data_IF_452709659807
#
_entry.id   IF_452709659807
#
_cell.length_a   1.000
_cell.length_b   1.000
_cell.length_c   1.000
_cell.angle_alpha   90.00
_cell.angle_beta   90.00
_cell.angle_gamma   90.00
#
_symmetry.space_group_name_H-M   'P 1'
#
loop_
_entity.id
_entity.type
_entity.pdbx_description
1 polymer ?
#
# COMPACT_ATOMS: atom_id res chain seq x y z
N UNK A 1 29.55 -55.48 -67.44
CA UNK A 1 29.06 -54.76 -68.60
C UNK A 1 27.94 -54.39 -68.88
N UNK A 2 26.72 -53.04 -68.90
CA UNK A 2 26.25 -53.01 -69.13
C UNK A 2 24.93 -52.62 -68.19
N UNK A 3 24.39 -50.98 -68.27
CA UNK A 3 23.90 -50.37 -67.15
C UNK A 3 22.58 -50.10 -67.38
N UNK A 4 21.74 -50.46 -66.35
CA UNK A 4 20.26 -50.06 -66.50
C UNK A 4 19.77 -48.76 -66.00
N UNK A 5 19.52 -47.96 -66.74
CA UNK A 5 18.65 -46.40 -66.19
C UNK A 5 17.70 -46.48 -65.44
N UNK A 6 17.40 -46.38 -64.23
CA UNK A 6 16.13 -46.67 -63.77
C UNK A 6 15.48 -45.39 -63.90
N UNK A 7 14.35 -44.76 -64.19
CA UNK A 7 13.65 -43.87 -64.07
C UNK A 7 13.09 -43.27 -62.62
N UNK A 8 13.59 -42.48 -62.20
CA UNK A 8 12.08 -42.41 -60.83
C UNK A 8 11.50 -40.93 -61.33
N UNK A 9 10.38 -41.28 -61.36
CA UNK A 9 8.95 -40.55 -61.06
C UNK A 9 8.94 -40.00 -59.98
N UNK A 10 9.58 -38.45 -60.01
CA UNK A 10 8.94 -37.74 -58.93
C UNK A 10 7.68 -37.09 -58.42
N UNK A 11 6.28 -37.99 -58.56
CA UNK A 11 4.85 -37.46 -58.38
C UNK A 11 5.06 -36.49 -56.65
N UNK A 12 5.16 -34.81 -57.11
CA UNK A 12 4.89 -33.68 -56.46
C UNK A 12 4.09 -33.98 -55.93
N UNK A 13 3.42 -34.20 -54.94
CA UNK A 13 2.04 -34.00 -54.10
C UNK A 13 1.95 -32.39 -52.86
N UNK A 14 1.61 -31.87 -53.85
CA UNK A 14 1.04 -30.29 -52.88
C UNK A 14 -0.03 -30.42 -51.73
N UNK A 15 0.57 -30.61 -51.00
CA UNK A 15 -0.28 -30.58 -49.83
C UNK A 15 -0.28 -29.06 -49.51
N UNK A 16 -1.86 -28.58 -50.05
CA UNK A 16 -2.35 -27.56 -49.42
C UNK A 16 -2.38 -27.82 -47.65
N UNK A 17 -1.46 -26.97 -46.84
CA UNK A 17 -2.26 -26.81 -45.84
C UNK A 17 -3.47 -25.88 -45.82
N UNK A 18 -4.74 -26.11 -45.74
CA UNK A 18 -5.30 -25.54 -44.87
C UNK A 18 -4.97 -25.43 -44.10
N UNK A 19 -4.64 -24.12 -43.53
CA UNK A 19 -4.30 -22.86 -41.93
C UNK A 19 -6.26 -22.74 -41.64
N UNK A 20 -7.20 -23.38 -41.19
CA UNK A 20 -7.94 -23.93 -40.58
C UNK A 20 -7.93 -22.81 -39.45
N UNK A 21 -8.01 -21.39 -39.52
CA UNK A 21 -8.58 -20.63 -38.04
C UNK A 21 -9.92 -21.18 -37.45
N UNK A 22 -9.29 -22.32 -36.50
CA UNK A 22 -10.02 -22.69 -35.67
C UNK A 22 -10.06 -21.93 -34.54
N UNK A 23 -11.86 -21.56 -34.75
CA UNK A 23 -12.00 -20.42 -33.54
C UNK A 23 -11.96 -21.40 -32.38
N UNK A 24 -11.16 -21.04 -31.33
CA UNK A 24 -11.24 -21.67 -30.10
C UNK A 24 -12.56 -21.69 -29.40
N UNK A 25 -13.05 -23.25 -29.08
CA UNK A 25 -14.24 -23.19 -28.68
C UNK A 25 -14.81 -22.19 -27.40
N UNK A 26 -15.91 -21.31 -27.29
CA UNK A 26 -15.91 -20.20 -26.04
C UNK A 26 -15.40 -20.90 -24.79
N UNK A 27 -14.67 -20.48 -24.56
CA UNK A 27 -14.01 -21.11 -22.83
C UNK A 27 -15.56 -21.22 -21.96
N UNK A 28 -15.97 -22.56 -21.63
CA UNK A 28 -17.15 -22.64 -20.16
C UNK A 28 -17.33 -21.42 -19.62
N UNK A 29 -17.82 -20.54 -19.00
CA UNK A 29 -17.91 -19.71 -18.04
C UNK A 29 -17.53 -20.14 -16.77
N UNK A 30 -16.68 -19.70 -16.21
CA UNK A 30 -16.41 -20.20 -14.36
C UNK A 30 -17.93 -19.49 -13.91
N UNK A 31 -18.70 -20.65 -13.28
CA UNK A 31 -20.11 -20.01 -12.44
C UNK A 31 -20.27 -21.06 -11.30
N UNK A 32 -20.50 -20.60 -10.85
CA UNK A 32 -21.30 -21.57 -9.56
C UNK A 32 -22.59 -22.27 -10.22
N UNK A 33 -23.29 -21.42 -11.28
CA UNK A 33 -24.65 -22.02 -11.49
C UNK A 33 -25.75 -21.71 -10.14
N UNK A 34 -26.52 -21.77 -10.00
CA UNK A 34 -27.48 -22.02 -8.95
C UNK A 34 -26.97 -22.29 -7.72
N UNK A 35 -26.85 -21.52 -6.48
CA UNK A 35 -26.40 -21.89 -5.21
C UNK A 35 -27.30 -21.77 -4.17
N UNK A 36 -27.87 -22.00 -3.31
CA UNK A 36 -28.29 -21.81 -2.13
C UNK A 36 -27.83 -20.63 -1.31
N UNK A 37 -28.45 -19.79 -0.48
CA UNK A 37 -27.66 -18.59 0.60
C UNK A 37 -28.31 -18.98 2.13
N UNK A 38 -27.14 -18.56 2.72
CA UNK A 38 -27.59 -18.01 3.78
C UNK A 38 -27.13 -17.24 4.65
N UNK A 39 -27.87 -16.71 6.18
CA UNK A 39 -27.82 -15.41 6.47
C UNK A 39 -26.50 -15.37 6.95
N UNK A 40 -26.60 -14.29 7.38
CA UNK A 40 -24.98 -13.91 8.23
C UNK A 40 -25.66 -13.36 9.48
N UNK A 41 -25.39 -14.15 10.56
CA UNK A 41 -26.29 -14.07 11.79
C UNK A 41 -25.46 -12.66 12.15
N UNK A 42 -24.69 -12.40 12.21
CA UNK A 42 -23.44 -11.65 12.82
C UNK A 42 -23.95 -10.05 12.29
N UNK A 43 -24.57 -9.46 10.94
CA UNK A 43 -24.33 -9.23 10.47
C UNK A 43 -25.32 -8.39 9.32
N UNK A 44 -25.96 -9.57 9.11
CA UNK A 44 -27.15 -9.62 8.10
C UNK A 44 -26.81 -9.94 6.66
N UNK A 45 -25.44 -10.07 6.37
CA UNK A 45 -25.39 -10.08 4.79
C UNK A 45 -25.33 -11.68 4.35
N UNK A 46 -25.81 -11.61 2.77
CA UNK A 46 -25.58 -13.14 2.40
C UNK A 46 -24.48 -14.17 2.11
N UNK A 47 -24.30 -15.15 3.02
CA UNK A 47 -23.16 -16.27 2.41
C UNK A 47 -23.78 -16.91 1.44
N UNK A 48 -22.90 -17.36 0.55
CA UNK A 48 -23.20 -18.04 0.02
C UNK A 48 -23.08 -19.72 0.21
N UNK A 49 -23.75 -21.05 -0.16
CA UNK A 49 -24.08 -22.31 0.85
C UNK A 49 -23.08 -22.82 0.10
N UNK A 50 -21.58 -22.27 0.06
CA UNK A 50 -20.80 -23.87 -0.20
C UNK A 50 -19.10 -22.79 0.70
N UNK A 51 -18.22 -23.66 0.90
CA UNK A 51 -17.03 -22.61 1.47
C UNK A 51 -16.40 -22.19 0.74
N UNK A 52 -15.06 -21.25 1.30
CA UNK A 52 -14.74 -21.05 0.75
C UNK A 52 -13.99 -21.70 -0.46
N UNK A 53 -13.41 -22.66 0.17
CA UNK A 53 -12.17 -23.41 -0.11
C UNK A 53 -13.48 -24.20 -1.72
N UNK A 54 -13.99 -24.19 -1.92
CA UNK A 54 -15.06 -25.12 -2.56
C UNK A 54 -15.53 -23.76 -3.83
N UNK A 55 -15.75 -22.73 -3.32
CA UNK A 55 -15.91 -21.65 -4.53
C UNK A 55 -14.68 -21.39 -5.49
N UNK A 56 -13.37 -21.22 -4.57
CA UNK A 56 -12.35 -21.54 -5.26
C UNK A 56 -12.07 -22.35 -5.98
N UNK A 57 -12.04 -23.74 -5.64
CA UNK A 57 -11.60 -25.01 -6.61
C UNK A 57 -12.96 -25.01 -7.97
N UNK A 58 -13.73 -24.48 -8.02
CA UNK A 58 -14.50 -23.86 -9.38
C UNK A 58 -13.84 -22.94 -9.75
N UNK A 59 -12.93 -22.43 -10.05
CA UNK A 59 -11.81 -21.47 -10.66
C UNK A 59 -11.89 -20.15 -10.12
N UNK A 60 -12.62 -19.87 -9.16
CA UNK A 60 -12.40 -18.60 -8.97
C UNK A 60 -10.83 -18.24 -7.89
N UNK A 61 -10.71 -16.56 -7.99
CA UNK A 61 -9.37 -16.81 -6.71
C UNK A 61 -9.41 -15.42 -6.82
N UNK A 62 -9.46 -14.72 -5.58
CA UNK A 62 -9.22 -13.83 -4.66
C UNK A 62 -8.57 -12.34 -5.70
N UNK A 63 -9.30 -11.49 -6.30
CA UNK A 63 -8.73 -10.46 -7.09
C UNK A 63 -9.50 -10.84 -8.88
N UNK A 64 -10.10 -11.46 -8.53
CA UNK A 64 -11.15 -11.91 -9.65
C UNK A 64 -12.28 -10.71 -9.46
N UNK A 65 -12.58 -10.29 -10.61
CA UNK A 65 -13.96 -9.52 -11.06
C UNK A 65 -15.58 -10.35 -11.14
N UNK A 66 -16.60 -10.14 -10.66
CA UNK A 66 -17.45 -11.13 -10.32
C UNK A 66 -18.91 -10.43 -10.71
N UNK A 67 -20.09 -11.15 -11.52
CA UNK A 67 -21.17 -11.18 -11.53
C UNK A 67 -22.08 -11.69 -10.59
N UNK A 68 -22.91 -11.12 -10.01
CA UNK A 68 -23.91 -11.78 -9.12
C UNK A 68 -25.07 -11.62 -9.53
N UNK A 69 -25.60 -12.58 -9.84
CA UNK A 69 -26.92 -12.53 -10.23
C UNK A 69 -28.46 -12.77 -8.94
N UNK A 70 -28.70 -12.04 -8.08
CA UNK A 70 -29.56 -12.08 -7.33
C UNK A 70 -31.08 -12.23 -7.45
N UNK A 71 -32.18 -12.96 -6.72
CA UNK A 71 -33.87 -12.87 -7.10
C UNK A 71 -33.97 -11.63 -7.55
N UNK A 72 -35.32 -11.80 -8.23
CA UNK A 72 -35.85 -11.36 -8.94
C UNK A 72 -34.87 -9.95 -10.32
N UNK A 73 -34.38 -10.55 -10.63
CA UNK A 73 -33.48 -9.95 -11.61
C UNK A 73 -32.57 -9.08 -11.15
N UNK A 74 -32.47 -8.76 -9.92
CA UNK A 74 -31.22 -7.54 -9.91
C UNK A 74 -30.29 -8.52 -9.59
N UNK A 75 -28.67 -7.65 -10.00
CA UNK A 75 -27.23 -7.82 -10.12
C UNK A 75 -26.42 -6.99 -9.31
N UNK A 76 -25.53 -7.49 -9.08
CA UNK A 76 -24.16 -6.36 -8.39
C UNK A 76 -22.98 -6.96 -9.68
N UNK A 77 -22.49 -6.09 -10.63
CA UNK A 77 -22.41 -6.11 -12.00
C UNK A 77 -20.37 -5.95 -11.59
N UNK A 78 -19.18 -6.38 -12.14
CA UNK A 78 -18.02 -5.90 -11.82
C UNK A 78 -17.83 -5.49 -10.37
N UNK A 79 -18.11 -6.26 -9.49
CA UNK A 79 -17.62 -6.76 -8.09
C UNK A 79 -16.46 -7.22 -8.04
N UNK A 80 -15.23 -6.82 -7.09
CA UNK A 80 -14.41 -7.49 -7.09
C UNK A 80 -14.30 -8.98 -5.65
N UNK A 81 -13.61 -9.85 -5.98
CA UNK A 81 -13.76 -11.24 -4.95
C UNK A 81 -12.70 -11.04 -3.98
N UNK A 82 -12.45 -10.83 -2.91
CA UNK A 82 -11.18 -10.47 -2.29
C UNK A 82 -11.14 -10.86 -1.01
N UNK A 83 -10.36 -11.39 -0.53
CA UNK A 83 -9.78 -11.63 1.28
C UNK A 83 -10.28 -11.02 2.15
N UNK A 84 -10.38 -9.80 1.90
CA UNK A 84 -10.94 -9.10 2.84
C UNK A 84 -11.64 -7.63 2.22
N UNK A 85 -12.33 -6.58 3.34
CA UNK A 85 -13.05 -5.81 2.64
C UNK A 85 -12.63 -4.46 1.80
N UNK A 86 -11.90 -4.54 0.90
CA UNK A 86 -10.71 -3.59 0.35
C UNK A 86 -11.49 -2.79 -0.75
N UNK A 87 -12.61 -2.58 -0.56
CA UNK A 87 -13.23 -1.43 -1.41
C UNK A 87 -13.43 -0.22 -0.43
N UNK A 88 -13.78 0.86 -1.04
CA UNK A 88 -14.60 1.68 -0.23
C UNK A 88 -15.34 1.78 0.47
N UNK A 89 -15.89 2.33 1.41
CA UNK A 89 -16.97 2.42 2.65
C UNK A 89 -18.37 3.10 1.46
N UNK A 90 -19.40 1.89 1.27
CA UNK A 90 -20.51 1.86 0.96
C UNK A 90 -20.56 0.93 -0.89
N UNK A 91 -19.10 0.57 -1.05
CA UNK A 91 -19.10 0.03 -2.31
C UNK A 91 -19.42 -1.74 -2.08
N UNK A 92 -19.89 -2.39 -2.90
CA UNK A 92 -20.05 -4.19 -2.82
C UNK A 92 -19.00 -4.79 -2.91
N UNK A 93 -19.02 -5.78 -2.58
CA UNK A 93 -17.61 -7.04 -2.80
C UNK A 93 -18.19 -8.52 -2.68
N UNK A 94 -17.65 -8.94 -3.10
CA UNK A 94 -17.78 -10.43 -2.54
C UNK A 94 -16.53 -11.16 -1.62
N UNK A 95 -16.72 -11.00 -0.69
CA UNK A 95 -15.33 -11.19 0.14
C UNK A 95 -15.33 -12.91 1.13
N UNK A 96 -14.15 -13.51 0.59
CA UNK A 96 -13.57 -15.19 1.49
C UNK A 96 -13.38 -14.47 2.71
N UNK A 97 -12.97 -13.65 3.57
CA UNK A 97 -12.05 -13.60 4.80
C UNK A 97 -12.19 -14.29 5.60
N UNK A 98 -10.89 -14.98 5.47
CA UNK A 98 -10.49 -15.91 6.40
C UNK A 98 -10.91 -15.66 7.94
N UNK A 99 -11.15 -16.93 8.38
CA UNK A 99 -12.06 -17.50 9.04
C UNK A 99 -13.61 -17.70 9.06
N UNK A 100 -14.14 -17.02 8.09
CA UNK A 100 -15.16 -17.51 7.62
C UNK A 100 -16.34 -18.26 6.97
N UNK A 101 -16.51 -19.01 7.33
CA UNK A 101 -17.14 -20.00 6.95
C UNK A 101 -17.37 -20.20 5.00
N UNK A 102 -18.32 -19.68 4.77
CA UNK A 102 -18.35 -19.15 3.58
C UNK A 102 -18.23 -17.50 2.87
N UNK A 103 -18.08 -17.36 1.40
CA UNK A 103 -18.11 -16.25 1.08
C UNK A 103 -19.42 -15.00 1.02
N UNK A 104 -18.93 -14.06 1.50
CA UNK A 104 -20.29 -13.06 1.57
C UNK A 104 -20.14 -12.76 0.66
N UNK A 105 -21.30 -11.52 0.18
CA UNK A 105 -21.70 -10.95 -0.43
C UNK A 105 -21.79 -9.89 0.31
N UNK A 106 -21.40 -8.46 0.55
CA UNK A 106 -21.25 -7.58 1.42
C UNK A 106 -21.42 -6.34 0.58
N UNK A 107 -21.38 -4.91 1.72
CA UNK A 107 -21.55 -3.89 1.21
C UNK A 107 -20.23 -3.38 2.60
N UNK A 108 -19.45 -2.72 2.07
CA UNK A 108 -18.18 -2.32 3.12
C UNK A 108 -19.17 -1.13 3.92
N UNK A 109 -19.30 -1.35 5.11
CA UNK A 109 -19.46 -0.86 6.08
C UNK A 109 -20.95 0.17 5.42
N UNK A 110 -21.64 -1.14 4.62
CA UNK A 110 -23.28 -0.33 3.93
C UNK A 110 -24.42 -1.15 4.87
N UNK A 111 -25.33 -1.61 4.45
CA UNK A 111 -26.66 -1.91 4.48
C UNK A 111 -26.21 -3.42 4.39
N UNK A 112 -27.21 -3.97 5.73
CA UNK A 112 -27.23 -5.73 5.24
C UNK A 112 -27.75 -6.04 3.84
N UNK A 113 -27.40 -7.28 3.22
CA UNK A 113 -27.64 -7.55 2.12
C UNK A 113 -28.91 -8.48 1.96
N UNK A 114 -28.96 -9.21 3.31
CA UNK A 114 -29.54 -9.66 3.15
C UNK A 114 -31.22 -9.06 3.30
N UNK A 115 -31.63 -8.14 3.80
CA UNK A 115 -32.34 -7.23 3.95
C UNK A 115 -32.98 -6.38 2.83
N UNK A 116 -31.49 -5.99 2.21
CA UNK A 116 -31.50 -5.17 1.31
C UNK A 116 -32.54 -5.74 -0.27
N UNK A 117 -31.97 -7.06 -0.50
CA UNK A 117 -31.73 -7.85 -1.44
C UNK A 117 -33.13 -8.90 -1.12
N UNK A 118 -34.00 -8.49 0.09
CA UNK A 118 -35.14 -9.43 -0.05
C UNK A 118 -35.19 -10.91 0.03
N UNK A 119 -33.88 -11.08 0.67
CA UNK A 119 -33.59 -12.99 0.82
C UNK A 119 -34.65 -13.60 1.66
N UNK A 120 -34.44 -14.82 1.48
CA UNK A 120 -35.79 -16.15 1.95
C UNK A 120 -34.68 -17.28 2.38
N UNK A 121 -35.00 -17.99 3.08
CA UNK A 121 -34.27 -19.42 2.95
C UNK A 121 -34.10 -20.23 2.09
N UNK A 122 -35.17 -20.47 0.78
CA UNK A 122 -34.75 -20.75 -0.34
C UNK A 122 -34.09 -20.27 -1.65
N UNK A 123 -34.37 -18.89 -1.34
CA UNK A 123 -33.40 -17.71 -2.50
C UNK A 123 -32.33 -18.76 -3.12
N UNK A 124 -32.08 -18.32 -4.60
CA UNK A 124 -30.86 -18.29 -4.78
C UNK A 124 -30.17 -17.76 -5.64
N UNK A 125 -28.64 -17.85 -5.61
CA UNK A 125 -27.83 -16.58 -6.85
C UNK A 125 -26.86 -17.67 -7.31
N UNK A 126 -26.41 -16.80 -8.60
CA UNK A 126 -25.77 -17.53 -9.23
C UNK A 126 -24.15 -15.76 -9.05
N UNK A 127 -22.97 -16.50 -9.17
CA UNK A 127 -22.02 -16.11 -9.56
C UNK A 127 -21.28 -16.47 -10.60
N UNK A 128 -20.77 -15.33 -11.31
CA UNK A 128 -19.94 -16.11 -12.88
C UNK A 128 -19.13 -14.94 -12.65
N UNK A 129 -17.63 -15.54 -13.27
CA UNK A 129 -16.39 -14.99 -13.53
C UNK A 129 -16.56 -13.54 -14.83
N UNK A 130 -16.77 -12.66 -14.31
CA UNK A 130 -16.50 -11.51 -15.29
C UNK A 130 -15.34 -11.74 -15.45
N UNK A 131 -14.21 -11.48 -15.18
CA UNK A 131 -12.39 -11.07 -15.34
C UNK A 131 -11.83 -11.54 -14.39
N UNK A 132 -10.69 -12.32 -15.70
CA UNK A 132 -9.35 -13.25 -14.49
C UNK A 132 -9.09 -12.40 -13.96
N UNK A 133 -8.27 -11.98 -12.55
CA UNK A 133 -7.40 -10.88 -11.83
C UNK A 133 -7.22 -9.75 -11.96
N UNK A 134 -8.63 -9.32 -12.53
CA UNK A 134 -9.19 -7.42 -13.01
C UNK A 134 -8.30 -6.88 -11.75
N UNK A 135 -8.56 -7.12 -10.39
CA UNK A 135 -8.72 -6.51 -9.23
C UNK A 135 -7.32 -7.66 -8.41
N UNK A 136 -6.53 -8.03 -8.87
CA UNK A 136 -5.27 -9.00 -8.13
C UNK A 136 -4.32 -7.79 -7.80
N UNK A 137 -3.47 -6.77 -8.61
CA UNK A 137 -2.72 -5.63 -7.87
C UNK A 137 -3.87 -5.56 -6.21
N UNK A 138 -4.80 -4.98 -6.58
CA UNK A 138 -5.42 -4.25 -5.01
C UNK A 138 -5.44 -5.29 -4.24
N UNK A 139 -5.63 -6.97 -4.61
CA UNK A 139 -5.55 -7.86 -3.97
C UNK A 139 -4.13 -8.28 -3.12
N UNK A 140 -3.66 -8.19 -4.28
CA UNK A 140 -1.87 -8.14 -4.11
C UNK A 140 -1.32 -7.16 -2.44
N UNK A 141 -1.68 -5.89 -2.93
CA UNK A 141 -1.84 -4.57 -1.82
C UNK A 141 -2.05 -4.86 -0.19
N UNK A 142 -2.74 -5.35 -0.08
CA UNK A 142 -3.47 -5.59 1.31
C UNK A 142 -3.46 -7.06 1.63
N UNK A 143 -2.74 -8.02 0.79
CA UNK A 143 -2.11 -9.16 1.38
C UNK A 143 -0.80 -9.04 1.80
N UNK A 144 0.28 -8.11 1.72
CA UNK A 144 1.33 -7.98 1.33
C UNK A 144 1.62 -8.22 2.86
N UNK A 145 2.75 -9.18 3.20
CA UNK A 145 3.33 -9.73 4.51
C UNK A 145 4.67 -8.97 4.44
N UNK A 146 5.42 -8.98 5.46
CA UNK A 146 7.30 -9.03 5.64
C UNK A 146 7.01 -9.61 6.83
N UNK A 147 8.13 -10.30 7.23
CA UNK A 147 8.87 -10.69 7.87
C UNK A 147 9.54 -9.93 9.26
N UNK A 148 9.80 -10.58 10.54
CA UNK A 148 10.16 -9.39 11.50
C UNK A 148 11.48 -10.78 12.32
N UNK A 149 11.68 -11.18 11.44
CA UNK A 149 12.92 -11.68 11.45
C UNK A 149 14.12 -11.65 10.56
N UNK A 150 15.14 -11.30 11.26
CA UNK A 150 16.29 -10.57 10.84
C UNK A 150 16.95 -10.99 9.48
N UNK A 151 16.88 -12.47 9.68
CA UNK A 151 17.83 -13.39 8.61
C UNK A 151 17.38 -13.20 7.68
N UNK A 152 16.19 -13.22 7.04
CA UNK A 152 15.56 -12.82 5.90
C UNK A 152 15.63 -11.34 4.93
N UNK A 153 16.30 -10.99 5.28
CA UNK A 153 16.94 -9.48 4.85
C UNK A 153 18.23 -9.39 4.65
N UNK A 154 18.60 -9.16 3.65
CA UNK A 154 19.91 -8.91 2.84
C UNK A 154 21.04 -8.18 3.80
N UNK A 155 20.48 -7.31 4.85
CA UNK A 155 21.39 -6.05 5.27
C UNK A 155 19.98 -5.71 6.64
N UNK A 156 21.47 -4.76 8.09
CA UNK A 156 20.81 -4.71 8.96
C UNK A 156 20.02 -3.49 8.59
N UNK A 157 20.45 -2.32 8.12
CA UNK A 157 19.68 -1.16 7.16
C UNK A 157 18.55 -1.48 6.38
N UNK A 158 18.64 -2.38 5.84
CA UNK A 158 17.56 -3.06 5.34
C UNK A 158 16.33 -3.35 5.79
N UNK A 159 16.54 -4.01 7.11
CA UNK A 159 15.46 -4.50 8.02
C UNK A 159 15.48 -3.79 8.77
N UNK A 160 15.96 -2.68 9.46
CA UNK A 160 15.49 -1.26 10.25
C UNK A 160 15.08 -0.10 9.31
N UNK A 161 14.90 -0.12 8.05
CA UNK A 161 14.12 0.27 6.87
C UNK A 161 15.07 2.13 6.91
N UNK A 162 16.65 2.02 7.57
CA UNK A 162 17.32 3.21 7.52
C UNK A 162 17.88 3.50 6.46
N UNK A 163 17.68 5.15 6.30
CA UNK A 163 18.38 5.78 5.22
C UNK A 163 18.09 7.00 5.22
N UNK A 164 19.08 7.55 4.55
CA UNK A 164 19.51 9.17 4.01
C UNK A 164 18.28 9.05 2.67
N UNK A 165 17.04 10.31 3.21
CA UNK A 165 16.32 10.66 2.25
C UNK A 165 17.11 11.94 0.91
N UNK A 166 17.07 11.66 0.11
CA UNK A 166 17.07 12.32 -1.26
C UNK A 166 16.85 12.74 -2.26
N UNK A 167 16.43 13.72 -3.03
CA UNK A 167 15.86 14.50 -3.87
C UNK A 167 15.48 15.89 -3.80
N UNK A 168 15.58 16.10 -5.17
CA UNK A 168 15.28 17.63 -5.41
C UNK A 168 16.69 18.36 -4.76
N UNK A 169 16.55 19.75 -4.27
CA UNK A 169 17.99 19.93 -3.78
C UNK A 169 17.80 19.93 -2.48
N UNK A 170 17.77 18.59 -1.82
CA UNK A 170 17.66 18.18 -0.28
C UNK A 170 19.10 18.46 -0.17
N UNK A 171 20.14 18.76 1.09
CA UNK A 171 21.08 18.96 1.64
C UNK A 171 21.50 17.49 1.49
N UNK A 172 22.52 16.70 1.42
CA UNK A 172 22.95 15.79 1.76
C UNK A 172 23.31 15.61 3.38
N UNK A 173 23.01 14.54 4.15
CA UNK A 173 23.36 14.01 5.41
C UNK A 173 22.60 15.21 6.19
N UNK A 174 21.01 16.14 5.76
CA UNK A 174 20.55 16.33 6.80
C UNK A 174 19.19 15.63 7.11
N UNK A 175 18.26 14.77 6.28
CA UNK A 175 17.19 14.11 6.83
C UNK A 175 17.27 12.38 6.41
N UNK A 176 17.06 11.63 7.72
CA UNK A 176 17.05 10.63 7.24
C UNK A 176 15.90 9.80 7.80
N UNK A 177 15.37 8.57 7.31
CA UNK A 177 13.96 8.37 8.00
C UNK A 177 14.41 6.58 8.29
N UNK A 178 13.61 5.86 9.00
CA UNK A 178 13.50 4.44 9.73
C UNK A 178 12.26 3.93 10.14
N UNK A 179 12.65 2.75 10.42
CA UNK A 179 11.42 2.00 11.40
C UNK A 179 11.54 2.84 12.54
N UNK A 180 10.74 2.54 13.83
CA UNK A 180 11.31 2.96 15.18
C UNK A 180 12.12 2.62 15.45
N UNK A 181 13.15 3.43 16.17
CA UNK A 181 14.04 2.89 16.90
C UNK A 181 14.01 3.04 18.99
N UNK A 182 12.68 3.07 18.89
CA UNK A 182 12.71 2.75 20.47
C UNK A 182 11.27 1.43 20.87
N UNK A 183 10.29 1.54 19.62
CA UNK A 183 9.27 0.28 19.72
C UNK A 183 10.07 -0.63 18.90
N UNK A 184 9.87 -2.07 19.68
CA UNK A 184 10.87 -3.05 19.19
C UNK A 184 9.55 -4.11 18.92
N UNK A 185 8.48 -3.94 18.85
CA UNK A 185 7.47 -4.57 18.40
C UNK A 185 7.33 -6.15 17.19
N UNK A 186 8.62 -5.05 16.35
CA UNK A 186 8.91 -5.94 15.29
C UNK A 186 10.39 -6.19 14.89
N UNK A 187 11.22 -5.97 16.20
CA UNK A 187 12.47 -6.21 16.35
C UNK A 187 13.80 -5.52 15.70
N UNK A 188 13.19 -4.46 15.21
CA UNK A 188 14.20 -3.27 14.72
C UNK A 188 14.67 -2.24 15.46
N UNK A 189 14.20 -1.87 16.61
CA UNK A 189 14.38 -0.67 17.29
C UNK A 189 16.28 -0.57 17.74
N UNK A 190 16.63 -2.02 18.17
CA UNK A 190 18.47 -1.60 17.82
C UNK A 190 18.87 -1.29 16.70
N UNK A 191 18.76 -1.70 15.72
CA UNK A 191 18.82 -1.43 14.72
C UNK A 191 19.08 0.08 14.16
N UNK A 192 17.72 0.44 14.07
CA UNK A 192 17.63 1.64 13.49
C UNK A 192 17.87 2.76 14.45
N UNK A 193 18.20 2.13 15.69
CA UNK A 193 18.75 3.20 17.11
C UNK A 193 20.39 3.05 16.69
N UNK A 194 20.89 2.04 16.58
CA UNK A 194 22.60 2.10 15.86
C UNK A 194 22.70 2.84 14.63
N UNK A 195 22.02 2.88 13.58
CA UNK A 195 22.13 3.58 12.66
C UNK A 195 22.01 5.10 12.79
N UNK A 196 20.95 5.23 13.41
CA UNK A 196 20.72 7.02 13.50
C UNK A 196 22.00 7.31 14.49
N UNK A 197 22.52 6.94 15.39
CA UNK A 197 23.77 7.19 16.45
C UNK A 197 24.80 6.86 15.24
N UNK A 198 25.21 6.13 14.41
CA UNK A 198 26.35 6.10 13.61
C UNK A 198 25.86 7.64 11.94
N UNK A 199 24.97 7.93 12.02
CA UNK A 199 24.50 9.02 11.07
C UNK A 199 24.77 9.96 11.91
N UNK A 200 25.11 10.43 13.31
CA UNK A 200 24.96 11.64 14.08
C UNK A 200 23.83 12.03 14.24
N UNK A 201 22.79 11.55 14.08
CA UNK A 201 21.51 12.05 13.91
C UNK A 201 21.58 13.02 15.09
N UNK A 202 20.71 14.40 15.18
CA UNK A 202 20.78 14.91 16.56
C UNK A 202 19.25 15.50 16.89
N UNK A 203 18.72 15.36 16.29
CA UNK A 203 16.93 15.45 16.50
C UNK A 203 15.93 14.49 16.16
N UNK A 204 15.00 14.28 16.49
CA UNK A 204 14.13 12.96 16.21
C UNK A 204 12.42 13.34 16.21
N UNK A 205 11.82 13.36 14.90
CA UNK A 205 10.57 13.79 14.99
C UNK A 205 9.81 12.20 14.95
N UNK A 206 9.43 11.40 15.78
CA UNK A 206 8.16 10.26 16.21
C UNK A 206 6.91 10.78 16.37
N UNK A 207 6.62 10.40 15.24
CA UNK A 207 5.04 10.88 14.58
C UNK A 207 4.40 9.43 15.20
N UNK A 208 4.71 8.80 15.89
CA UNK A 208 3.41 7.68 16.60
C UNK A 208 3.43 7.19 17.79
N UNK A 209 4.30 8.07 18.59
CA UNK A 209 4.40 7.49 19.76
C UNK A 209 4.35 8.78 20.67
N UNK A 210 3.50 8.65 21.76
CA UNK A 210 3.03 9.65 23.32
C UNK A 210 4.14 9.37 23.81
N UNK A 211 4.48 10.56 24.93
CA UNK A 211 5.44 10.25 26.28
C UNK A 211 5.29 9.23 26.96
N UNK A 212 3.47 8.91 27.08
CA UNK A 212 3.04 7.65 28.12
C UNK A 212 3.68 6.56 27.28
N UNK A 213 3.47 6.49 26.18
CA UNK A 213 3.95 4.88 25.03
C UNK A 213 5.50 4.88 24.98
N UNK A 214 5.75 6.04 24.83
CA UNK A 214 7.56 5.61 25.12
C UNK A 214 8.22 5.45 26.30
N UNK A 215 7.80 5.99 27.67
CA UNK A 215 8.20 5.35 28.79
C UNK A 215 7.92 4.08 29.25
N UNK A 216 6.63 3.58 28.44
CA UNK A 216 6.56 1.61 28.51
C UNK A 216 7.34 1.18 28.07
N UNK A 217 8.13 1.64 26.79
CA UNK A 217 9.01 0.76 26.04
C UNK A 217 10.41 1.03 26.93
N UNK A 218 10.90 1.76 27.05
CA UNK A 218 11.91 2.28 28.03
C UNK A 218 11.97 0.71 29.77
N UNK A 219 11.02 0.48 29.99
CA UNK A 219 10.50 -0.30 31.37
C UNK A 219 10.56 -1.28 30.43
N UNK A 220 10.76 -1.99 29.19
CA UNK A 220 10.75 -3.22 28.41
C UNK A 220 12.47 -4.05 28.76
N UNK A 221 12.14 -5.32 29.14
CA UNK A 221 13.28 -6.16 29.19
C UNK A 221 14.43 -5.80 27.98
N UNK A 222 13.42 -5.67 26.88
CA UNK A 222 14.15 -5.83 25.31
C UNK A 222 14.31 -4.70 24.77
N UNK A 223 14.46 -3.55 25.64
CA UNK A 223 14.64 -2.44 25.57
C UNK A 223 16.33 -1.73 25.15
N UNK A 224 16.62 -1.41 23.77
CA UNK A 224 18.07 -1.54 23.43
C UNK A 224 18.02 -0.64 22.44
N UNK A 225 17.95 0.80 23.21
CA UNK A 225 18.19 2.18 22.29
C UNK A 225 18.23 2.98 22.95
N UNK A 226 19.54 3.32 23.65
CA UNK A 226 20.39 4.02 24.38
C UNK A 226 20.66 5.67 23.86
N UNK A 227 21.08 5.18 22.33
CA UNK A 227 21.21 6.64 22.10
C UNK A 227 19.94 7.36 21.59
N UNK A 228 18.83 6.19 21.41
CA UNK A 228 17.58 7.65 21.18
C UNK A 228 17.15 7.67 22.62
N UNK A 229 17.14 7.24 23.97
CA UNK A 229 17.05 7.83 24.80
C UNK A 229 18.34 8.73 25.56
N UNK A 230 18.92 9.15 25.12
CA UNK A 230 19.98 9.79 25.36
C UNK A 230 19.64 11.31 24.83
N UNK A 231 18.65 11.36 22.92
CA UNK A 231 18.00 12.64 22.85
C UNK A 231 16.99 12.91 22.98
N UNK A 232 16.24 11.75 23.76
CA UNK A 232 14.98 12.21 24.11
C UNK A 232 15.01 12.81 25.34
N UNK A 233 15.63 12.36 26.43
CA UNK A 233 16.48 13.32 27.68
C UNK A 233 16.85 14.49 27.36
N UNK A 234 17.82 14.81 26.48
CA UNK A 234 18.23 15.93 26.01
C UNK A 234 17.32 16.72 25.29
N UNK A 235 16.26 16.75 25.68
CA UNK A 235 14.71 17.37 24.24
C UNK A 235 15.16 17.41 23.33
N UNK A 236 15.70 16.51 22.45
CA UNK A 236 16.13 16.80 21.35
C UNK A 236 14.80 15.14 20.66
N UNK A 237 13.90 14.74 21.00
CA UNK A 237 12.84 14.01 19.86
C UNK A 237 11.66 14.82 20.82
N UNK A 238 10.87 14.85 19.84
CA UNK A 238 9.69 15.04 19.73
C UNK A 238 8.62 14.23 19.15
N UNK A 239 7.18 13.78 20.58
CA UNK A 239 6.89 12.78 20.79
C UNK A 239 5.26 13.63 19.73
N UNK A 240 4.77 12.87 18.93
CA UNK A 240 3.98 13.65 18.09
C UNK A 240 2.47 12.98 17.98
N UNK A 241 2.32 11.67 18.20
CA UNK A 241 1.26 10.64 18.76
C UNK A 241 0.14 10.82 17.49
N UNK A 242 0.88 10.95 16.28
CA UNK A 242 -0.27 11.18 15.10
C UNK A 242 -0.42 10.25 14.75
N UNK A 243 -2.37 10.44 14.14
CA UNK A 243 -3.08 9.37 13.26
C UNK A 243 -2.60 9.64 11.84
N UNK A 244 -3.06 8.69 11.04
CA UNK A 244 -2.65 8.91 9.05
C UNK A 244 -3.70 9.92 8.53
N UNK A 245 -4.56 11.09 9.45
CA UNK A 245 -5.40 11.77 8.50
C UNK A 245 -4.50 13.18 8.06
N UNK A 246 -4.09 13.35 6.96
CA UNK A 246 -2.92 13.93 6.53
C UNK A 246 -3.68 14.85 5.86
N UNK A 247 -5.37 15.23 5.87
CA UNK A 247 -6.09 16.21 5.42
C UNK A 247 -6.41 17.04 6.48
N UNK A 248 -6.49 16.69 7.76
CA UNK A 248 -7.08 16.84 8.99
C UNK A 248 -6.09 18.52 9.37
N UNK A 249 -7.05 19.51 9.05
CA UNK A 249 -6.20 20.68 10.15
C UNK A 249 -5.04 20.31 10.76
N UNK A 250 -5.58 19.97 11.74
CA UNK A 250 -4.65 19.68 13.46
C UNK A 250 -3.79 18.71 13.01
N UNK A 251 -3.64 17.58 12.15
CA UNK A 251 -2.59 17.43 11.54
C UNK A 251 -1.61 18.01 10.90
N UNK A 252 -2.03 18.86 10.31
CA UNK A 252 -1.29 19.87 9.18
C UNK A 252 -0.34 20.83 10.57
N UNK A 253 -1.35 21.26 11.47
CA UNK A 253 -1.17 22.33 12.57
C UNK A 253 0.17 21.45 13.75
N UNK A 254 0.16 20.28 13.87
CA UNK A 254 0.89 19.56 14.63
C UNK A 254 2.05 19.49 13.93
N UNK A 255 1.87 18.55 12.28
CA UNK A 255 3.31 18.47 11.84
C UNK A 255 3.94 19.85 11.62
N UNK A 256 3.25 20.82 10.77
CA UNK A 256 4.01 22.19 10.81
C UNK A 256 4.76 22.96 11.97
N UNK A 257 4.22 22.81 12.95
CA UNK A 257 5.08 23.03 14.10
C UNK A 257 5.96 21.82 14.18
N UNK A 258 6.02 21.12 14.14
CA UNK A 258 7.29 19.91 14.12
C UNK A 258 8.33 20.08 13.48
N UNK A 259 8.05 20.54 12.48
CA UNK A 259 8.81 20.41 11.84
C UNK A 259 9.67 21.86 11.22
N UNK A 260 8.56 22.88 12.09
CA UNK A 260 9.62 24.13 12.22
C UNK A 260 10.68 24.14 13.37
N UNK A 261 10.30 23.41 14.39
CA UNK A 261 11.29 23.14 15.55
C UNK A 261 12.52 21.85 14.99
N UNK A 262 12.37 21.18 14.25
CA UNK A 262 13.42 20.12 13.85
C UNK A 262 14.39 21.38 12.65
N UNK A 263 13.85 22.40 11.80
CA UNK A 263 14.88 23.27 11.29
C UNK A 263 15.11 24.05 12.00
N UNK A 264 14.96 24.73 13.34
CA UNK A 264 15.99 25.61 14.44
C UNK A 264 17.06 24.68 15.14
N UNK A 265 16.88 23.84 14.93
CA UNK A 265 18.16 22.75 15.26
C UNK A 265 19.09 22.16 14.85
N UNK A 266 20.24 22.15 15.28
CA UNK A 266 21.32 21.57 14.12
C UNK A 266 21.42 20.21 14.20
N UNK A 267 21.90 19.89 12.75
CA UNK A 267 22.67 18.64 12.64
C UNK A 267 20.96 17.83 11.86
N UNK A 268 21.36 16.53 11.63
CA UNK A 268 21.07 15.73 11.09
C UNK A 268 19.77 15.68 12.06
N UNK A 269 18.58 15.42 10.93
CA UNK A 269 17.40 14.83 11.70
C UNK A 269 16.64 13.24 11.18
N UNK A 270 16.14 12.64 11.97
CA UNK A 270 15.28 11.48 11.73
C UNK A 270 13.72 11.76 11.78
N UNK A 271 13.06 11.31 10.73
CA UNK A 271 11.60 10.90 10.97
C UNK A 271 11.60 9.50 10.93
N UNK A 272 10.63 9.34 11.99
CA UNK A 272 9.99 7.76 12.23
C UNK A 272 8.86 7.55 12.13
N UNK A 273 8.15 6.53 12.09
CA UNK A 273 6.55 6.09 12.88
C UNK A 273 7.09 4.47 13.23
N UNK A 274 6.07 3.77 13.45
CA UNK A 274 6.23 2.38 13.93
C UNK A 274 7.41 1.75 12.82
N UNK A 275 6.86 1.34 11.56
CA UNK A 275 7.39 0.82 10.42
C UNK A 275 8.63 1.83 9.66
N UNK A 276 8.11 3.12 9.87
CA UNK A 276 8.43 4.04 8.87
C UNK A 276 7.81 4.21 7.24
N UNK A 277 6.98 3.55 7.34
CA UNK A 277 6.24 3.74 6.18
C UNK A 277 5.24 4.69 5.71
N UNK A 278 4.43 4.71 6.32
CA UNK A 278 2.78 5.66 6.17
C UNK A 278 2.93 7.40 6.21
N UNK A 279 3.03 7.26 7.75
CA UNK A 279 3.34 8.37 8.04
C UNK A 279 4.61 9.25 8.06
N UNK A 280 5.86 8.35 7.92
CA UNK A 280 6.84 9.29 7.52
C UNK A 280 7.34 9.17 6.07
N UNK A 281 5.97 8.42 4.88
CA UNK A 281 6.30 8.83 3.62
C UNK A 281 5.86 9.68 3.56
N UNK A 282 4.78 9.94 4.15
CA UNK A 282 3.71 11.54 3.68
C UNK A 282 4.75 12.49 4.20
N UNK A 283 5.40 12.51 5.61
CA UNK A 283 5.73 14.01 5.61
C UNK A 283 7.69 13.69 4.99
N UNK A 284 8.24 12.79 4.57
CA UNK A 284 9.16 12.72 3.72
C UNK A 284 8.80 13.43 2.17
N UNK A 285 7.46 12.73 1.53
CA UNK A 285 6.92 13.60 0.32
C UNK A 285 7.14 14.89 0.64
N UNK A 286 6.25 15.18 1.76
CA UNK A 286 5.93 16.94 2.03
C UNK A 286 7.60 17.69 2.03
N UNK A 287 8.44 17.12 2.64
CA UNK A 287 9.85 18.14 2.62
C UNK A 287 11.09 17.77 1.34
N UNK A 288 9.97 16.82 0.65
CA UNK A 288 10.80 16.47 -0.66
C UNK A 288 10.24 17.45 -1.86
N UNK A 289 8.61 17.49 -1.59
CA UNK A 289 8.06 18.70 -2.11
C UNK A 289 8.99 19.95 -2.07
N UNK A 290 8.97 20.54 -0.74
CA UNK A 290 9.33 21.59 -0.28
C UNK A 290 10.88 21.63 -0.91
N UNK A 291 11.75 20.87 -0.73
CA UNK A 291 13.04 20.40 -1.58
C UNK A 291 13.34 20.60 -2.86
N UNK A 292 12.10 21.18 -3.82
CA UNK A 292 12.00 20.60 -5.09
C UNK A 292 11.85 19.56 -5.72
N UNK A 293 12.41 18.32 -5.26
CA UNK A 293 11.80 17.20 -5.86
C UNK A 293 10.58 16.91 -6.71
N UNK A 294 10.96 15.98 -7.38
CA UNK A 294 10.18 15.51 -8.76
C UNK A 294 9.17 14.93 -7.78
N UNK A 295 7.72 14.48 -8.81
CA UNK A 295 7.08 13.45 -8.25
C UNK A 295 7.77 12.32 -8.26
N UNK A 296 8.67 11.75 -9.33
CA UNK A 296 8.81 10.30 -9.25
C UNK A 296 10.26 10.01 -8.61
N UNK A 297 10.98 11.22 -8.19
CA UNK A 297 11.91 11.20 -6.69
C UNK A 297 11.06 10.86 -5.81
N UNK A 298 10.37 11.38 -5.25
CA UNK A 298 9.35 11.19 -4.06
C UNK A 298 8.80 9.93 -4.52
N UNK A 299 8.51 9.20 -5.56
CA UNK A 299 8.22 8.03 -5.04
C UNK A 299 8.66 7.08 -5.52
N UNK A 300 10.26 7.03 -5.96
CA UNK A 300 11.25 6.11 -5.63
C UNK A 300 12.04 6.35 -4.00
N UNK A 301 11.48 7.38 -3.06
CA UNK A 301 11.76 7.33 -1.83
C UNK A 301 10.80 6.51 -0.97
N UNK A 302 9.52 6.50 -1.36
CA UNK A 302 8.77 6.15 -0.80
C UNK A 302 8.37 4.32 -0.98
N UNK A 303 9.00 3.68 -2.59
CA UNK A 303 9.00 2.88 -2.79
C UNK A 303 10.30 2.08 -2.29
N UNK A 304 11.50 2.39 -1.48
CA UNK A 304 12.05 1.95 -1.26
C UNK A 304 12.10 1.24 -0.15
N UNK A 305 10.50 1.63 0.48
CA UNK A 305 10.10 1.00 1.88
C UNK A 305 9.52 -0.13 1.70
N UNK A 306 9.02 -0.49 0.40
CA UNK A 306 7.93 -1.55 -0.09
C UNK A 306 9.06 -2.50 -0.76
N UNK A 307 10.32 -2.54 -1.53
CA UNK A 307 11.06 -2.94 -1.49
C UNK A 307 11.98 -3.40 -0.75
N UNK A 308 12.20 -2.84 0.12
CA UNK A 308 12.86 -3.48 1.63
C UNK A 308 11.85 -4.16 2.50
N UNK A 309 10.79 -4.22 2.66
CA UNK A 309 10.24 -5.19 3.50
C UNK A 309 9.25 -6.33 2.58
N UNK A 310 9.31 -5.75 1.51
CA UNK A 310 7.81 -7.05 0.32
C UNK A 310 8.49 -7.07 -0.63
N UNK A 311 9.64 -7.01 -0.86
CA UNK A 311 10.47 -7.83 -1.85
C UNK A 311 9.71 -6.89 -3.34
N UNK A 312 8.72 -5.54 -3.54
CA UNK A 312 7.99 -5.02 -4.37
C UNK A 312 8.81 -3.84 -5.31
N UNK A 313 9.32 -4.43 -6.74
CA UNK A 313 9.43 -3.69 -7.11
C UNK A 313 8.97 -3.39 -8.64
N UNK A 314 9.11 -3.00 -9.88
CA UNK A 314 8.91 -2.35 -11.39
C UNK A 314 9.19 -3.61 -11.99
N UNK A 315 10.17 -4.50 -11.67
CA UNK A 315 10.35 -5.70 -11.75
C UNK A 315 9.86 -7.23 -11.40
N UNK A 316 9.70 -7.21 -10.29
CA UNK A 316 9.07 -7.96 -9.32
C UNK A 316 7.97 -8.19 -9.49
N UNK A 317 7.29 -6.93 -8.94
CA UNK A 317 5.68 -7.05 -9.15
C UNK A 317 5.35 -6.02 -9.43
N UNK A 318 5.21 -4.99 -10.78
CA UNK A 318 4.61 -4.29 -11.52
C UNK A 318 3.44 -4.17 -11.17
N UNK A 319 2.45 -4.54 -11.29
CA UNK A 319 1.04 -4.22 -10.87
C UNK A 319 1.23 -3.86 -9.92
N UNK A 320 1.06 -4.68 -8.55
CA UNK A 320 1.29 -4.30 -7.39
C UNK A 320 2.35 -2.39 -7.04
N UNK A 321 3.45 -2.64 -8.04
CA UNK A 321 3.98 -1.24 -7.68
C UNK A 321 3.37 -0.07 -7.99
N UNK A 322 2.88 0.10 -9.24
CA UNK A 322 2.06 0.66 -9.50
C UNK A 322 0.70 0.87 -8.63
N UNK A 323 -0.12 0.17 -7.96
CA UNK A 323 -0.94 0.18 -6.82
C UNK A 323 -0.50 1.08 -5.86
N UNK A 324 0.50 0.97 -5.40
CA UNK A 324 1.58 1.24 -4.36
C UNK A 324 1.96 3.09 -4.91
N UNK A 325 1.90 3.04 -5.39
CA UNK A 325 2.44 4.38 -6.84
C UNK A 325 1.09 5.38 -6.77
N UNK A 326 -0.19 4.72 -6.36
CA UNK A 326 -1.10 5.46 -6.44
C UNK A 326 -1.60 6.06 -5.02
N UNK A 327 -0.98 5.61 -3.96
CA UNK A 327 -0.52 6.23 -2.57
C UNK A 327 0.86 7.70 -2.43
N UNK A 328 0.68 7.40 -2.88
CA UNK A 328 2.18 8.85 -3.22
C UNK A 328 1.39 9.48 -4.35
N UNK A 329 0.47 9.18 -4.95
CA UNK A 329 -0.34 10.23 -6.41
C UNK A 329 -1.11 10.98 -5.03
N UNK A 330 -2.06 10.12 -4.30
CA UNK A 330 -2.67 10.98 -2.68
C UNK A 330 -2.01 11.39 -2.41
N UNK A 331 -0.73 11.12 -1.88
CA UNK A 331 -0.24 12.04 -0.78
C UNK A 331 0.46 13.51 -1.72
N UNK A 332 0.37 13.11 -2.81
CA UNK A 332 0.55 14.26 -3.63
C UNK A 332 -0.53 15.88 -3.80
N UNK A 333 -1.36 15.02 -3.80
CA UNK A 333 -2.72 15.89 -4.07
C UNK A 333 -3.09 16.43 -2.85
N UNK A 334 -3.21 15.69 -1.64
CA UNK A 334 -2.87 16.30 -0.19
C UNK A 334 -2.23 17.62 0.08
N UNK A 335 -0.83 17.10 -0.45
CA UNK A 335 -0.24 18.43 -0.15
C UNK A 335 0.07 19.57 -0.79
N UNK A 336 -0.66 19.40 -2.29
CA UNK A 336 -1.57 20.57 -3.30
C UNK A 336 -2.64 20.83 -2.68
N UNK A 337 -3.23 20.38 -2.03
CA UNK A 337 -4.90 20.42 -1.61
C UNK A 337 -5.51 20.50 -3.12
N UNK A 338 -5.54 19.60 -3.91
CA UNK A 338 -5.64 19.21 -4.93
C UNK A 338 -6.96 18.03 -5.01
N UNK A 339 -8.02 18.15 -5.60
CA UNK A 339 -8.84 17.10 -5.70
C UNK A 339 -8.41 15.55 -5.89
N UNK A 340 -9.27 14.57 -5.78
CA UNK A 340 -9.36 13.68 -6.17
C UNK A 340 -8.67 12.85 -7.47
N UNK A 341 -9.27 13.88 -8.79
CA UNK A 341 -8.96 12.85 -10.06
C UNK A 341 -8.04 14.33 -10.61
N UNK A 342 -7.13 14.97 -9.74
CA UNK A 342 -6.32 16.13 -10.58
C UNK A 342 -4.96 15.31 -10.95
N UNK A 343 -4.65 15.55 -12.36
CA UNK A 343 -3.24 14.94 -12.67
C UNK A 343 -2.33 15.23 -12.21
N UNK A 344 -0.99 14.64 -11.50
CA UNK A 344 -0.10 14.81 -10.68
C UNK A 344 0.67 15.80 -11.23
N UNK A 345 0.84 15.21 -12.77
CA UNK A 345 2.11 16.06 -13.10
C UNK A 345 1.70 17.53 -13.33
N UNK A 346 0.06 17.78 -13.49
CA UNK A 346 0.04 19.04 -13.34
C UNK A 346 0.44 19.85 -12.20
N UNK A 347 0.76 19.57 -11.16
CA UNK A 347 0.58 19.91 -9.46
C UNK A 347 2.28 20.66 -9.18
N UNK A 348 1.97 21.84 -9.00
CA UNK A 348 3.20 22.55 -8.35
C UNK A 348 3.56 21.98 -7.14
N UNK A 349 4.51 21.39 -6.73
CA UNK A 349 4.53 20.31 -5.50
C UNK A 349 5.27 21.31 -4.73
N UNK A 350 6.28 22.20 -5.10
CA UNK A 350 6.80 23.24 -4.23
C UNK A 350 5.65 23.98 -3.54
N UNK A 351 5.27 24.71 -4.15
CA UNK A 351 4.05 25.87 -3.52
C UNK A 351 3.04 24.91 -2.98
N UNK A 352 2.67 23.49 -3.13
CA UNK A 352 1.52 22.99 -2.70
C UNK A 352 2.11 22.82 -0.95
N UNK A 353 3.64 22.55 -1.34
CA UNK A 353 4.15 22.61 0.01
C UNK A 353 4.12 23.67 1.12
N UNK A 354 4.21 24.70 0.68
CA UNK A 354 4.16 26.32 1.08
C UNK A 354 2.88 26.04 1.61
N UNK A 355 1.87 25.85 0.87
CA UNK A 355 0.57 26.54 1.25
C UNK A 355 0.12 25.08 2.32
N UNK A 356 0.48 24.15 2.04
CA UNK A 356 0.08 23.12 3.24
C UNK A 356 0.52 23.40 4.56
N UNK A 357 2.24 24.15 4.93
CA UNK A 357 2.45 24.34 5.78
C UNK A 357 1.87 25.68 6.86
N UNK A 358 1.86 26.34 5.40
CA UNK A 358 0.78 27.41 5.78
C UNK A 358 -0.32 27.60 6.28
N UNK A 359 -1.03 26.55 5.69
CA UNK A 359 -2.39 26.37 6.24
C UNK A 359 -1.80 25.49 7.48
N UNK A 360 -0.90 24.87 8.28
CA UNK A 360 -0.45 24.34 9.26
C UNK A 360 0.07 25.31 10.17
N UNK A 361 -0.37 26.87 9.99
CA UNK A 361 -0.25 27.68 11.14
C UNK A 361 1.26 27.71 10.71
N UNK A 362 2.47 27.88 9.65
CA UNK A 362 3.54 28.59 9.98
C UNK A 362 3.46 30.02 8.77
N UNK A 363 4.08 30.90 9.59
CA UNK A 363 4.43 31.97 8.58
C UNK A 363 5.72 31.82 7.22
N UNK A 364 5.81 32.78 6.66
CA UNK A 364 6.17 32.72 5.39
C UNK A 364 8.01 32.73 5.77
N UNK A 365 8.55 33.05 6.96
CA UNK A 365 9.86 33.39 7.18
C UNK A 365 10.14 31.79 8.04
N UNK A 366 8.90 31.28 8.93
CA UNK A 366 9.12 29.81 9.39
C UNK A 366 9.31 28.61 8.64
N UNK A 367 8.30 28.76 7.21
CA UNK A 367 8.59 28.40 6.16
C UNK A 367 9.97 28.48 5.49
N UNK A 368 10.43 29.33 5.05
CA UNK A 368 11.40 29.94 4.30
C UNK A 368 12.85 29.32 5.49
N UNK A 369 12.51 29.20 6.98
CA UNK A 369 13.52 28.01 8.07
C UNK A 369 13.39 27.13 7.27
N UNK A 370 12.65 26.27 7.30
CA UNK A 370 12.70 25.26 7.31
C UNK A 370 12.88 24.69 5.89
N UNK A 371 13.22 25.14 4.77
CA UNK A 371 13.49 25.38 3.31
C UNK A 371 14.98 25.39 3.69
N UNK A 372 15.05 26.58 4.15
CA UNK A 372 17.25 26.63 4.55
C UNK A 372 18.01 25.44 5.40
N UNK A 373 17.05 24.88 6.02
CA UNK A 373 17.74 23.83 6.65
C UNK A 373 17.58 22.58 5.74
N UNK A 374 16.70 22.32 4.91
CA UNK A 374 16.69 21.42 3.74
C UNK A 374 17.61 21.81 2.89
N UNK A 375 17.83 22.45 1.93
CA UNK A 375 18.31 23.40 0.95
C UNK A 375 19.85 23.55 1.02
N UNK A 376 19.95 24.43 2.43
CA UNK A 376 21.34 25.11 2.41
C UNK A 376 21.67 24.95 3.68
#
# INVERSE_FOLDING_TARGET
MKKALALLLCAALTLTLFAGCGEKPPAVPVTTGEIGVLRDEAFGNIYLDLTIDAFNDLGFAFGDSVDVALPGGEALEDIPYYSGYYVPVGSPLLCGYPGYPHPVIAYNYGDPTWETYGMTDDAVVTVTLREKGKFAATQDLFSLQYSDERADFDSDQIFANFREVTGGSLKPKTLYRSASPCDNQHGRAAYANRFAEAAGVRFVLNLSDSEGTYIGYTAAADFDSAYYDALYRAGNVLMLAMNANYRADAFAATLSEALYAMAVHEGPCLVHCVEGKDRTGFVCALLLALSYATADEITADYMITYANYYGVTKETRPDTYEAIRANVDDFLRCICEAGPDAPVASLNLHDGAVRYLRRGGLSDTQIAAVETFLTK
#
